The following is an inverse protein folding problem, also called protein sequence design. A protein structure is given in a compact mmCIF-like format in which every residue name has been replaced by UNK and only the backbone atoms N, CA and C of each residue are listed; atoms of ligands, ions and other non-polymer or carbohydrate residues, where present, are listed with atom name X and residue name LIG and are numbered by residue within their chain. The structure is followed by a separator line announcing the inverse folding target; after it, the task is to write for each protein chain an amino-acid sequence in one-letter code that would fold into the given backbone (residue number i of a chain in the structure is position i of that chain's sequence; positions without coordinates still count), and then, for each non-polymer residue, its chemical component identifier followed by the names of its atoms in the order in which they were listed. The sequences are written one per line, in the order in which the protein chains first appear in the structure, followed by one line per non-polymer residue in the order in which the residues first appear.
data_IF_845657580090
#
_entry.id   IF_845657580090
#
_cell.length_a   1.000
_cell.length_b   1.000
_cell.length_c   1.000
_cell.angle_alpha   90.00
_cell.angle_beta   90.00
_cell.angle_gamma   90.00
#
_symmetry.space_group_name_H-M   'P 1'
#
loop_
_entity.id
_entity.type
_entity.pdbx_description
1 polymer ?
#
# COMPACT_ATOMS: atom_id res chain seq x y z
N UNK A 1 4.75 -9.75 -11.26
CA UNK A 1 3.34 -10.18 -10.85
C UNK A 1 2.90 -9.92 -9.58
N UNK A 2 2.61 -8.72 -9.09
CA UNK A 2 1.93 -8.93 -7.90
C UNK A 2 1.99 -9.76 -6.83
N UNK A 3 2.12 -10.47 -5.46
CA UNK A 3 0.88 -11.34 -5.10
C UNK A 3 -0.18 -10.38 -4.65
N UNK A 4 -1.43 -10.42 -5.86
CA UNK A 4 -1.98 -10.33 -5.62
C UNK A 4 -3.66 -10.11 -4.85
N UNK A 5 -4.03 -9.63 -3.88
CA UNK A 5 -4.75 -9.93 -2.95
C UNK A 5 -6.62 -10.37 -3.72
N UNK A 6 -5.80 -9.23 -5.12
CA UNK A 6 -7.22 -9.14 -5.79
C UNK A 6 -7.47 -10.08 -7.05
N UNK A 7 -6.18 -10.85 -7.80
CA UNK A 7 -5.99 -11.65 -8.80
C UNK A 7 -6.34 -13.09 -8.77
N UNK A 8 -6.22 -13.31 -7.44
CA UNK A 8 -6.24 -15.16 -6.92
C UNK A 8 -8.01 -15.40 -6.31
N UNK A 9 -8.18 -14.40 -6.41
CA UNK A 9 -10.14 -14.78 -5.74
C UNK A 9 -10.70 -14.02 -6.88
N UNK A 10 -11.33 -15.04 -7.87
CA UNK A 10 -12.15 -14.49 -8.47
C UNK A 10 -13.62 -13.42 -8.74
N UNK A 11 -13.96 -13.54 -7.36
CA UNK A 11 -14.82 -12.35 -6.37
C UNK A 11 -14.13 -11.07 -6.93
N UNK A 12 -13.30 -11.20 -6.42
CA UNK A 12 -12.13 -9.77 -6.31
C UNK A 12 -12.03 -9.12 -7.33
N UNK A 13 -11.56 -10.39 -8.07
CA UNK A 13 -10.99 -9.82 -9.78
C UNK A 13 -12.60 -9.09 -11.12
N UNK A 14 -13.61 -10.03 -10.56
CA UNK A 14 -15.22 -9.40 -10.98
C UNK A 14 -15.49 -8.35 -10.38
N UNK A 15 -14.87 -7.66 -9.12
CA UNK A 15 -15.51 -6.41 -8.74
C UNK A 15 -14.60 -5.24 -9.14
N UNK A 16 -13.44 -6.05 -9.39
CA UNK A 16 -12.07 -4.80 -10.37
C UNK A 16 -12.61 -4.67 -11.48
N UNK A 17 -12.63 -5.37 -12.26
CA UNK A 17 -13.38 -5.39 -13.70
C UNK A 17 -14.55 -4.70 -13.97
N UNK A 18 -15.58 -5.02 -13.30
CA UNK A 18 -17.04 -4.05 -13.55
C UNK A 18 -16.84 -2.68 -12.88
N UNK A 19 -15.60 -2.22 -11.90
CA UNK A 19 -15.65 -0.82 -11.67
C UNK A 19 -14.62 -0.09 -12.37
N UNK A 20 -13.37 -0.57 -12.90
CA UNK A 20 -12.94 -0.43 -13.78
C UNK A 20 -12.38 -0.59 -15.23
N UNK A 21 -13.44 -1.10 -16.14
CA UNK A 21 -13.26 -2.01 -17.06
C UNK A 21 -12.85 -1.43 -18.23
N UNK A 22 -13.00 -0.09 -18.41
CA UNK A 22 -12.11 1.04 -19.28
C UNK A 22 -10.37 0.90 -19.23
N UNK A 23 -10.02 0.57 -17.87
CA UNK A 23 -8.66 0.17 -17.62
C UNK A 23 -8.29 -1.11 -17.51
N UNK A 24 -8.57 -2.01 -18.42
CA UNK A 24 -8.30 -3.50 -18.34
C UNK A 24 -8.22 -3.83 -20.31
N UNK A 25 -6.94 -3.89 -20.66
CA UNK A 25 -6.70 -4.24 -22.12
C UNK A 25 -6.43 -5.60 -22.07
N UNK A 26 -7.15 -6.32 -22.96
CA UNK A 26 -7.08 -7.47 -23.46
C UNK A 26 -6.19 -7.99 -24.80
N UNK A 27 -5.41 -8.84 -24.95
CA UNK A 27 -4.97 -9.18 -26.44
C UNK A 27 -5.80 -10.11 -26.92
N UNK A 28 -6.09 -11.18 -28.06
CA UNK A 28 -6.83 -12.04 -28.02
C UNK A 28 -6.65 -12.02 -30.10
N UNK A 29 -6.48 -13.19 -29.96
CA UNK A 29 -5.76 -13.79 -31.21
C UNK A 29 -7.56 -14.23 -32.02
N UNK A 30 -6.94 -14.26 -33.35
CA UNK A 30 -8.44 -14.32 -33.91
C UNK A 30 -9.30 -15.63 -33.87
N UNK A 31 -8.94 -16.54 -33.29
CA UNK A 31 -9.68 -17.67 -32.45
C UNK A 31 -10.46 -17.67 -31.21
N UNK A 32 -10.17 -16.30 -30.93
CA UNK A 32 -10.59 -15.38 -29.53
C UNK A 32 -10.13 -16.12 -28.38
N UNK A 33 -9.02 -16.78 -28.15
CA UNK A 33 -8.12 -17.39 -27.27
C UNK A 33 -7.46 -15.87 -26.81
N UNK A 34 -7.52 -15.47 -24.91
CA UNK A 34 -6.89 -14.58 -25.11
C UNK A 34 -5.26 -14.79 -24.51
N UNK A 35 -3.97 -13.92 -25.51
CA UNK A 35 -2.96 -14.13 -25.28
C UNK A 35 -2.49 -13.13 -23.76
N UNK A 36 -3.22 -12.17 -23.53
CA UNK A 36 -2.31 -11.33 -22.57
C UNK A 36 -3.46 -10.40 -22.24
N UNK A 37 -3.20 -9.79 -20.92
CA UNK A 37 -3.84 -8.61 -20.58
C UNK A 37 -2.65 -7.48 -19.99
N UNK A 38 -3.32 -6.39 -19.86
CA UNK A 38 -2.86 -5.17 -18.88
C UNK A 38 -3.96 -4.49 -17.89
N UNK A 39 -4.09 -4.17 -16.77
CA UNK A 39 -4.94 -3.53 -15.95
C UNK A 39 -3.91 -2.24 -15.10
N UNK A 40 -4.81 -1.56 -14.80
CA UNK A 40 -4.51 -0.17 -14.18
C UNK A 40 -5.56 0.53 -13.22
N UNK A 41 -5.43 1.35 -12.54
CA UNK A 41 -6.14 2.26 -11.82
C UNK A 41 -5.38 3.93 -11.43
N UNK A 42 -5.97 4.45 -11.46
CA UNK A 42 -6.21 6.07 -11.14
C UNK A 42 -6.24 5.86 -9.47
N UNK A 43 -4.94 6.21 -8.68
CA UNK A 43 -4.74 6.19 -7.21
C UNK A 43 -5.39 7.85 -6.97
N UNK A 44 -4.58 8.55 -7.72
CA UNK A 44 -5.24 9.99 -7.04
C UNK A 44 -4.86 10.75 -8.43
N UNK A 45 -5.21 12.00 -8.20
CA UNK A 45 -5.28 13.03 -9.51
C UNK A 45 -4.03 13.08 -10.58
N UNK A 46 -2.83 12.74 -9.93
CA UNK A 46 -1.63 12.80 -10.22
C UNK A 46 -0.82 11.60 -10.26
N UNK A 47 -1.34 10.48 -9.86
CA UNK A 47 -0.89 9.14 -10.00
C UNK A 47 -2.06 8.11 -10.57
N UNK A 48 -1.42 7.65 -11.53
CA UNK A 48 -1.97 5.89 -11.92
C UNK A 48 -1.01 4.95 -11.56
N UNK A 49 -1.75 3.66 -11.19
CA UNK A 49 -0.91 2.29 -11.25
C UNK A 49 -1.02 1.44 -12.13
N UNK A 50 -0.19 0.61 -12.63
CA UNK A 50 -0.65 -0.67 -13.50
C UNK A 50 -0.21 -2.06 -12.38
N UNK A 51 -1.53 -2.00 -12.07
CA UNK A 51 -1.83 -3.28 -11.44
C UNK A 51 -1.21 -4.14 -11.61
N UNK A 52 -1.41 -5.15 -13.23
CA UNK A 52 -0.62 -6.41 -13.74
C UNK A 52 -0.58 -6.02 -14.91
N UNK A 53 0.11 -6.70 -15.60
CA UNK A 53 0.32 -6.96 -16.76
C UNK A 53 0.95 -8.62 -17.37
N UNK A 54 0.33 -9.37 -17.84
CA UNK A 54 0.59 -10.61 -18.31
C UNK A 54 0.21 -10.94 -19.92
N UNK A 55 0.91 -11.61 -20.59
CA UNK A 55 1.39 -12.74 -21.73
C UNK A 55 1.40 -13.87 -21.31
N UNK A 56 0.37 -14.75 -21.84
CA UNK A 56 0.58 -16.38 -21.73
C UNK A 56 2.32 -16.95 -22.43
N UNK A 57 2.74 -17.83 -21.74
CA UNK A 57 4.32 -18.19 -22.36
C UNK A 57 4.24 -18.34 -23.67
N UNK A 58 3.58 -19.12 -24.60
CA UNK A 58 3.18 -19.14 -25.84
C UNK A 58 3.52 -18.32 -26.56
N UNK A 59 3.38 -16.80 -26.04
CA UNK A 59 2.78 -15.75 -26.69
C UNK A 59 4.18 -14.28 -26.42
N UNK A 60 4.89 -15.01 -25.39
CA UNK A 60 6.17 -14.02 -25.56
C UNK A 60 7.00 -13.49 -26.10
N UNK A 61 7.97 -12.17 -26.12
CA UNK A 61 8.16 -11.43 -26.98
C UNK A 61 8.16 -11.29 -28.14
N UNK A 62 6.47 -11.31 -28.32
CA UNK A 62 5.64 -10.89 -29.95
C UNK A 62 5.72 -9.47 -30.11
N UNK A 63 5.68 -8.81 -28.93
CA UNK A 63 5.21 -7.13 -28.25
C UNK A 63 4.33 -6.94 -27.93
N UNK A 64 3.46 -8.03 -27.50
CA UNK A 64 2.26 -7.88 -27.13
C UNK A 64 2.12 -7.45 -25.22
N UNK A 65 3.38 -7.35 -25.17
CA UNK A 65 3.07 -6.37 -23.48
C UNK A 65 2.87 -5.00 -23.64
N UNK A 66 3.73 -5.01 -24.60
CA UNK A 66 4.70 -3.45 -25.11
C UNK A 66 2.88 -2.85 -25.66
N UNK A 67 2.51 -3.70 -26.78
CA UNK A 67 0.70 -2.83 -27.23
C UNK A 67 -0.22 -2.77 -25.89
N UNK A 68 -0.02 -4.01 -24.93
CA UNK A 68 -1.28 -3.86 -24.05
C UNK A 68 -0.59 -2.46 -22.97
N UNK A 69 0.43 -2.51 -22.89
CA UNK A 69 1.25 -1.42 -21.96
C UNK A 69 0.90 0.07 -22.73
N UNK A 70 1.13 0.12 -23.75
CA UNK A 70 0.57 1.70 -24.31
C UNK A 70 -0.77 1.52 -24.63
N UNK A 71 -1.66 0.44 -24.20
CA UNK A 71 -2.78 0.78 -24.78
C UNK A 71 -3.43 1.21 -23.53
N UNK A 72 -3.33 0.88 -22.57
CA UNK A 72 -3.46 0.68 -21.00
C UNK A 72 -2.61 2.14 -20.52
N UNK A 73 -2.12 2.91 -20.90
CA UNK A 73 -0.98 4.35 -20.87
C UNK A 73 -2.13 5.14 -22.18
N UNK A 74 -2.96 4.70 -22.52
CA UNK A 74 -3.68 5.96 -23.77
C UNK A 74 -4.69 6.19 -22.87
N UNK A 75 -5.61 4.93 -22.61
CA UNK A 75 -6.33 4.96 -21.95
C UNK A 75 -6.26 5.80 -20.42
N UNK A 76 -5.75 5.67 -19.51
CA UNK A 76 -5.21 6.71 -18.55
C UNK A 76 -4.97 7.90 -18.67
N UNK A 77 -4.07 8.12 -19.85
CA UNK A 77 -3.83 9.27 -20.21
C UNK A 77 -5.07 10.41 -20.59
N UNK A 78 -6.14 9.65 -21.75
CA UNK A 78 -7.29 10.32 -22.28
C UNK A 78 -8.50 10.66 -21.17
N UNK A 79 -8.56 9.70 -20.07
CA UNK A 79 -9.39 10.20 -18.74
C UNK A 79 -8.60 11.28 -17.86
N UNK A 80 -7.04 11.07 -17.31
CA UNK A 80 -6.60 12.00 -16.45
C UNK A 80 -5.95 12.65 -17.05
N UNK A 81 -6.06 14.17 -17.21
CA UNK A 81 -5.55 14.98 -17.64
C UNK A 81 -4.63 15.64 -16.67
N UNK A 82 -5.01 15.33 -15.62
CA UNK A 82 -3.71 15.79 -14.18
C UNK A 82 -2.59 15.03 -13.87
N UNK A 83 -2.45 13.49 -15.15
CA UNK A 83 -2.03 12.34 -14.59
C UNK A 83 -0.49 13.30 -14.58
N UNK A 84 0.64 13.07 -13.69
CA UNK A 84 2.08 13.20 -13.50
C UNK A 84 2.93 11.85 -13.37
N UNK A 85 2.26 11.07 -13.01
CA UNK A 85 2.88 10.00 -12.83
C UNK A 85 2.35 8.62 -12.72
N UNK A 86 3.07 7.42 -13.52
CA UNK A 86 2.42 6.27 -14.01
C UNK A 86 3.50 5.43 -12.78
N UNK A 87 3.32 4.45 -12.14
CA UNK A 87 3.53 3.99 -11.21
C UNK A 87 3.46 2.16 -11.58
N UNK A 88 3.98 1.46 -10.97
CA UNK A 88 4.40 -0.27 -11.00
C UNK A 88 5.14 -0.57 -9.62
N UNK A 89 4.44 -2.00 -9.14
CA UNK A 89 4.94 -2.35 -7.91
C UNK A 89 5.51 -3.85 -8.94
N UNK A 90 6.75 -4.15 -8.34
CA UNK A 90 7.14 -5.49 -9.02
C UNK A 90 7.57 -6.12 -7.53
N UNK A 91 6.70 -7.21 -7.45
CA UNK A 91 7.71 -8.09 -6.46
C UNK A 91 8.75 -8.50 -7.03
N UNK A 92 9.75 -9.18 -5.97
CA UNK A 92 10.97 -10.13 -5.57
C UNK A 92 11.28 -11.43 -6.76
N UNK A 93 9.61 -11.93 -6.72
CA UNK A 93 9.46 -13.26 -8.12
C UNK A 93 9.50 -12.71 -9.04
N UNK A 94 9.20 -11.44 -9.08
CA UNK A 94 9.10 -10.97 -10.47
C UNK A 94 9.99 -9.94 -11.13
N UNK A 95 11.60 -9.53 -10.19
CA UNK A 95 12.29 -8.78 -10.47
C UNK A 95 12.96 -8.90 -11.77
N UNK A 96 12.79 -10.16 -12.76
CA UNK A 96 13.50 -10.24 -13.52
C UNK A 96 13.21 -9.37 -14.64
N UNK A 97 12.27 -8.80 -14.51
CA UNK A 97 10.74 -8.61 -15.46
C UNK A 97 10.77 -6.77 -15.31
N UNK A 98 11.79 -6.76 -14.42
CA UNK A 98 12.11 -4.80 -14.44
C UNK A 98 12.61 -4.30 -15.84
N UNK A 99 13.58 -5.14 -16.35
CA UNK A 99 14.15 -4.53 -17.60
C UNK A 99 13.26 -4.40 -18.50
N UNK A 100 11.95 -4.98 -18.57
CA UNK A 100 11.01 -4.48 -19.43
C UNK A 100 10.29 -3.06 -19.30
N UNK A 101 10.37 -2.48 -18.08
CA UNK A 101 9.64 -1.18 -17.59
C UNK A 101 10.91 -0.19 -17.78
N UNK A 102 12.10 -0.35 -17.81
CA UNK A 102 13.36 0.56 -17.56
C UNK A 102 13.62 0.68 -19.64
N UNK A 103 13.27 -0.15 -19.64
CA UNK A 103 13.49 0.66 -21.21
C UNK A 103 12.60 1.02 -21.70
N UNK A 104 11.20 1.00 -20.85
CA UNK A 104 10.41 2.60 -21.42
C UNK A 104 10.58 3.27 -20.65
N UNK A 105 11.95 4.00 -19.86
CA UNK A 105 11.67 5.31 -19.41
C UNK A 105 11.07 5.34 -17.76
N UNK A 106 10.72 3.89 -17.35
CA UNK A 106 10.44 3.80 -15.92
C UNK A 106 12.02 3.84 -15.36
N UNK A 107 11.78 4.60 -13.97
CA UNK A 107 13.29 4.67 -13.14
C UNK A 107 12.49 3.42 -11.57
N UNK A 108 13.64 3.07 -10.99
CA UNK A 108 13.23 2.77 -9.59
C UNK A 108 13.11 3.77 -8.53
N UNK A 109 11.65 4.12 -8.18
CA UNK A 109 12.11 5.23 -6.89
C UNK A 109 11.72 4.71 -5.52
N UNK A 110 11.76 3.61 -5.31
CA UNK A 110 12.06 2.66 -4.01
C UNK A 110 11.84 1.48 -3.95
N UNK A 111 12.74 1.06 -2.70
CA UNK A 111 12.58 -0.60 -2.39
C UNK A 111 11.69 -0.80 -1.48
N UNK A 112 10.94 -1.73 -1.39
CA UNK A 112 10.17 -1.96 -0.17
C UNK A 112 10.59 -3.38 0.29
N UNK A 113 10.65 -3.12 1.67
CA UNK A 113 10.64 -4.81 2.48
C UNK A 113 9.19 -4.93 3.21
N UNK A 114 8.61 -6.33 2.92
CA UNK A 114 7.45 -6.63 3.31
C UNK A 114 7.64 -7.74 4.47
N UNK A 115 7.20 -7.87 5.36
CA UNK A 115 7.74 -8.26 6.86
C UNK A 115 6.10 -8.68 7.60
N UNK A 116 6.18 -9.87 8.25
CA UNK A 116 5.24 -11.01 8.50
C UNK A 116 5.27 -11.24 10.00
N UNK A 117 4.24 -11.17 10.82
CA UNK A 117 4.39 -11.47 12.37
C UNK A 117 3.40 -12.70 12.60
N UNK A 118 3.51 -13.96 12.81
CA UNK A 118 2.31 -15.01 13.13
C UNK A 118 2.41 -15.59 14.20
N UNK A 119 2.57 -14.56 15.05
CA UNK A 119 2.08 -14.01 16.65
C UNK A 119 1.48 -13.26 16.81
N UNK A 120 0.53 -12.77 17.62
CA UNK A 120 0.21 -11.46 18.67
C UNK A 120 0.03 -10.90 19.43
N UNK A 121 1.42 -11.82 20.28
CA UNK A 121 1.75 -11.71 21.45
C UNK A 121 2.60 -9.84 20.96
N UNK A 122 3.09 -8.94 21.86
CA UNK A 122 3.26 -8.22 22.04
C UNK A 122 3.73 -7.56 23.77
N UNK A 123 4.78 -8.33 23.90
CA UNK A 123 5.30 -7.69 25.15
C UNK A 123 6.19 -6.94 25.21
N UNK A 124 5.47 -5.71 25.10
CA UNK A 124 6.60 -4.50 24.90
C UNK A 124 5.78 -3.22 26.36
N UNK A 125 6.98 -3.13 27.18
CA UNK A 125 5.64 -1.96 28.17
C UNK A 125 5.45 -0.70 27.28
N UNK A 126 4.08 -0.49 27.64
CA UNK A 126 3.72 0.75 27.06
C UNK A 126 4.18 1.97 27.84
N UNK A 127 3.61 3.16 27.71
CA UNK A 127 3.99 4.82 28.26
C UNK A 127 2.65 4.73 29.08
N UNK A 128 2.14 4.44 30.30
CA UNK A 128 1.05 5.02 31.05
C UNK A 128 0.50 6.16 30.82
N UNK A 129 1.45 7.40 30.52
CA UNK A 129 0.67 8.86 30.50
C UNK A 129 0.35 8.77 29.33
N UNK A 130 0.61 7.67 28.14
CA UNK A 130 0.12 8.58 26.97
C UNK A 130 -1.21 7.74 26.45
N UNK A 131 -2.47 8.73 26.63
CA UNK A 131 -3.67 8.13 26.42
C UNK A 131 -3.88 7.83 24.83
N UNK A 132 -4.51 6.29 24.20
CA UNK A 132 -4.55 5.53 23.08
C UNK A 132 -6.10 5.60 23.25
N UNK A 133 -6.70 5.92 22.19
CA UNK A 133 -7.84 5.80 21.71
C UNK A 133 -8.32 5.85 20.47
N UNK A 134 -9.47 4.83 20.12
CA UNK A 134 -9.79 5.36 17.93
C UNK A 134 -9.84 6.85 18.11
N UNK A 135 -9.44 7.23 17.05
CA UNK A 135 -9.54 8.43 16.15
C UNK A 135 -11.35 9.03 16.06
N UNK A 136 -11.67 10.41 16.30
CA UNK A 136 -12.87 11.12 16.39
C UNK A 136 -12.60 12.08 14.76
N UNK A 137 -13.96 12.07 14.28
CA UNK A 137 -13.72 13.22 13.28
C UNK A 137 -12.67 14.24 13.60
N UNK A 138 -12.88 14.83 14.73
CA UNK A 138 -12.58 16.15 15.63
C UNK A 138 -10.67 16.12 15.56
N UNK A 139 -10.16 14.83 16.04
CA UNK A 139 -9.16 14.98 15.64
C UNK A 139 -8.15 14.93 14.54
N UNK A 140 -8.73 15.34 12.96
CA UNK A 140 -7.92 15.00 11.74
C UNK A 140 -7.19 15.84 11.63
N UNK A 141 -7.55 17.47 12.41
CA UNK A 141 -6.78 18.31 11.65
C UNK A 141 -5.20 18.30 12.68
N UNK A 142 -5.20 17.28 13.71
CA UNK A 142 -3.89 16.81 14.94
C UNK A 142 -3.12 15.85 13.79
N UNK A 143 -4.04 15.07 13.06
CA UNK A 143 -3.61 13.72 12.58
C UNK A 143 -2.88 14.28 11.12
N UNK A 144 -3.30 15.66 10.65
CA UNK A 144 -2.64 16.07 9.53
C UNK A 144 -1.34 16.96 10.23
N UNK A 145 -1.42 17.75 10.74
CA UNK A 145 0.02 18.14 11.50
C UNK A 145 0.58 16.72 11.33
N UNK A 146 0.84 15.79 12.02
CA UNK A 146 1.79 14.52 12.07
C UNK A 146 2.05 14.14 10.51
N UNK A 147 0.98 13.90 9.94
CA UNK A 147 1.14 13.47 8.68
C UNK A 147 2.22 14.64 7.59
N UNK A 148 1.86 16.27 7.78
CA UNK A 148 3.25 17.30 7.13
C UNK A 148 4.25 17.08 7.58
N UNK A 149 4.59 17.07 9.42
CA UNK A 149 5.71 16.90 10.01
C UNK A 149 6.37 15.19 9.56
N UNK A 150 6.10 14.18 9.54
CA UNK A 150 6.54 12.90 9.15
C UNK A 150 6.68 12.69 7.86
N UNK A 151 6.07 12.73 6.61
CA UNK A 151 6.05 12.12 5.82
C UNK A 151 6.13 13.51 4.82
N UNK A 152 6.88 13.27 2.94
CA UNK A 152 6.89 14.19 2.30
C UNK A 152 5.41 14.19 1.51
N UNK A 153 5.35 15.21 1.14
CA UNK A 153 3.82 15.49 0.39
C UNK A 153 3.51 14.23 -0.52
N UNK A 154 4.25 13.48 -1.13
CA UNK A 154 3.60 12.64 -2.00
C UNK A 154 2.88 11.55 -0.93
N UNK A 155 3.48 11.23 0.31
CA UNK A 155 3.05 10.13 1.10
C UNK A 155 2.08 10.89 1.93
N UNK A 156 1.67 11.92 1.87
CA UNK A 156 0.55 12.69 2.83
C UNK A 156 -0.68 12.05 2.50
N UNK A 157 -1.62 11.44 3.56
CA UNK A 157 -2.81 11.33 3.17
C UNK A 157 -3.75 12.45 3.67
N UNK A 158 -4.42 13.13 2.80
CA UNK A 158 -5.47 14.13 3.09
C UNK A 158 -6.84 13.73 3.73
N UNK A 159 -7.09 14.73 4.26
CA UNK A 159 -8.27 14.73 5.05
C UNK A 159 -9.49 13.81 4.38
N UNK A 160 -10.04 13.83 3.38
CA UNK A 160 -11.06 12.80 2.32
C UNK A 160 -10.29 11.23 3.03
N UNK A 161 -9.14 11.01 2.73
CA UNK A 161 -8.71 9.98 2.69
C UNK A 161 -8.78 9.55 4.04
N UNK A 162 -8.67 10.40 5.04
CA UNK A 162 -9.02 9.78 6.57
C UNK A 162 -10.29 9.92 6.68
N UNK A 163 -11.65 10.65 6.88
CA UNK A 163 -12.59 10.18 6.11
C UNK A 163 -13.32 9.21 6.17
N UNK A 164 -12.56 8.61 4.64
CA UNK A 164 -12.74 7.52 4.28
C UNK A 164 -12.33 6.08 5.42
N UNK A 165 -11.26 6.47 5.60
CA UNK A 165 -10.79 5.73 6.79
C UNK A 165 -11.58 5.51 7.98
N UNK A 166 -11.88 6.53 8.57
CA UNK A 166 -12.88 6.24 10.10
C UNK A 166 -14.44 5.51 9.39
N UNK A 167 -14.39 5.42 8.34
CA UNK A 167 -15.88 4.92 7.94
C UNK A 167 -15.93 3.41 7.37
N UNK A 168 -14.84 2.82 7.37
CA UNK A 168 -14.70 1.88 6.97
C UNK A 168 -14.67 0.72 8.44
N UNK A 169 -15.60 -0.59 8.42
CA UNK A 169 -15.42 -1.47 9.40
C UNK A 169 -14.14 -2.35 9.58
N UNK A 170 -13.57 -2.73 8.69
CA UNK A 170 -12.05 -3.31 8.29
C UNK A 170 -10.68 -2.87 8.99
N UNK A 171 -10.90 -1.51 9.09
CA UNK A 171 -10.04 -0.10 9.33
C UNK A 171 -10.31 0.50 10.85
N UNK A 172 -9.07 0.73 11.59
CA UNK A 172 -8.86 1.44 12.28
C UNK A 172 -7.59 2.54 12.57
N UNK A 173 -8.14 3.92 12.76
CA UNK A 173 -7.32 4.29 13.26
C UNK A 173 -7.40 4.82 14.55
N UNK A 174 -5.94 4.71 15.53
CA UNK A 174 -6.07 5.12 17.05
C UNK A 174 -4.99 6.43 16.92
N UNK A 175 -5.50 7.34 17.68
CA UNK A 175 -4.48 8.48 18.40
C UNK A 175 -3.59 8.26 19.74
N UNK A 176 -2.92 9.06 20.05
CA UNK A 176 -1.98 8.93 21.13
C UNK A 176 -2.34 10.51 21.39
N UNK A 177 -2.65 10.39 22.51
CA UNK A 177 -2.56 11.74 23.19
C UNK A 177 -1.93 11.98 24.79
N UNK A 178 -0.86 13.35 24.47
CA UNK A 178 -0.35 13.24 26.02
C UNK A 178 -0.19 14.94 25.90
N UNK A 179 -0.33 15.03 27.57
CA UNK A 179 -0.64 17.16 27.58
C UNK A 179 -1.77 17.31 26.89
N UNK A 180 -3.09 16.90 26.46
CA UNK A 180 -4.28 17.27 25.93
C UNK A 180 -4.02 17.21 24.17
N UNK A 181 -2.79 17.29 24.07
CA UNK A 181 -2.42 17.16 22.20
C UNK A 181 -2.08 15.67 21.96
N UNK A 182 -2.60 16.09 20.22
CA UNK A 182 -2.26 14.40 19.74
C UNK A 182 -1.02 14.05 18.89
N UNK A 183 -0.29 13.49 19.65
CA UNK A 183 1.40 13.60 19.65
C UNK A 183 2.00 12.09 18.63
N UNK A 184 0.93 11.45 18.10
CA UNK A 184 1.01 9.96 17.41
C UNK A 184 -0.44 9.34 16.40
N UNK A 185 -0.36 8.80 15.59
CA UNK A 185 -1.41 8.11 15.45
C UNK A 185 -0.56 6.58 15.25
N UNK A 186 -1.70 5.51 14.59
CA UNK A 186 -1.78 4.35 13.97
C UNK A 186 -3.07 4.32 12.77
N UNK A 187 -2.86 3.71 11.31
CA UNK A 187 -3.92 3.18 10.86
C UNK A 187 -2.99 1.71 10.61
N UNK A 188 -4.25 0.86 10.94
CA UNK A 188 -4.04 -0.62 10.65
C UNK A 188 -5.76 -0.87 9.92
N UNK A 189 -5.74 -2.05 8.85
CA UNK A 189 -7.18 -2.55 8.04
C UNK A 189 -6.77 -4.12 8.92
N UNK A 190 -8.00 -5.41 8.75
CA UNK A 190 -7.86 -6.17 8.54
C UNK A 190 -8.67 -6.80 7.02
N UNK A 191 -7.91 -8.19 6.46
CA UNK A 191 -8.57 -8.79 5.15
C UNK A 191 -9.88 -9.11 5.30
N UNK A 192 -10.41 -8.91 4.54
CA UNK A 192 -11.78 -9.45 4.68
C UNK A 192 -11.63 -10.94 3.82
N UNK A 193 -10.75 -11.72 3.87
CA UNK A 193 -10.65 -13.04 3.32
C UNK A 193 -9.58 -14.20 3.98
N UNK A 194 -8.78 -13.51 4.27
CA UNK A 194 -7.68 -14.38 5.42
C UNK A 194 -7.11 -13.98 6.61
N UNK A 195 -7.96 -13.65 7.52
CA UNK A 195 -7.43 -13.25 8.68
C UNK A 195 -6.41 -13.02 9.13
N UNK A 196 -5.61 -12.02 8.09
CA UNK A 196 -4.60 -11.60 8.26
C UNK A 196 -4.93 -9.49 8.42
N UNK A 197 -4.04 -9.27 9.30
CA UNK A 197 -4.06 -7.75 9.65
C UNK A 197 -2.82 -7.40 9.14
N UNK A 198 -3.45 -5.67 8.59
CA UNK A 198 -2.35 -5.51 7.62
C UNK A 198 -2.02 -3.84 8.58
N UNK A 199 -0.66 -3.98 9.03
CA UNK A 199 -0.02 -2.94 10.08
C UNK A 199 0.03 -1.70 9.02
N UNK A 200 -0.14 -0.79 8.60
CA UNK A 200 -0.35 -0.35 7.70
C UNK A 200 0.43 1.34 7.69
N UNK A 201 0.30 2.00 8.78
CA UNK A 201 0.99 3.44 9.12
C UNK A 201 1.23 3.63 10.66
N UNK A 202 2.73 4.14 11.28
CA UNK A 202 2.76 5.04 12.55
C UNK A 202 3.57 5.79 12.66
N UNK A 203 2.97 6.84 12.99
CA UNK A 203 3.85 8.10 13.26
C UNK A 203 3.41 8.92 14.46
N UNK A 204 4.61 9.35 14.66
CA UNK A 204 5.05 10.17 15.96
C UNK A 204 5.25 12.15 15.56
N UNK A 205 5.10 12.66 16.19
CA UNK A 205 5.52 14.05 15.98
C UNK A 205 6.78 13.86 16.67
N UNK A 206 7.94 14.64 15.49
CA UNK A 206 9.57 14.25 15.68
C UNK A 206 10.10 14.71 17.39
N UNK A 207 9.50 15.54 17.93
CA UNK A 207 9.96 16.11 19.65
C UNK A 207 8.99 15.48 20.16
N UNK A 208 8.31 14.29 19.98
CA UNK A 208 7.68 13.06 20.74
C UNK A 208 8.27 11.47 20.63
N UNK A 209 9.50 11.79 19.57
CA UNK A 209 9.53 10.57 19.47
C UNK A 209 10.74 10.21 21.02
N UNK A 210 10.58 8.98 21.50
CA UNK A 210 12.06 8.08 22.07
C UNK A 210 11.01 7.79 23.05
N UNK A 211 9.24 8.49 23.10
CA UNK A 211 8.96 8.64 24.73
C UNK A 211 8.14 7.21 24.60
N UNK A 212 7.89 6.30 23.99
CA UNK A 212 7.36 5.11 23.60
C UNK A 212 5.95 5.21 22.79
N UNK A 213 5.74 6.22 21.99
CA UNK A 213 4.12 6.38 21.70
C UNK A 213 4.37 5.45 20.81
N UNK A 214 4.70 5.29 19.84
CA UNK A 214 5.00 4.02 18.38
C UNK A 214 4.36 2.93 19.73
N UNK A 215 5.10 2.60 20.09
CA UNK A 215 4.86 1.10 21.41
C UNK A 215 3.70 1.50 21.73
N UNK A 216 3.35 2.16 22.38
CA UNK A 216 2.15 2.24 23.44
C UNK A 216 0.81 2.58 21.99
N UNK A 217 1.08 3.00 21.09
CA UNK A 217 -0.05 2.52 19.73
C UNK A 217 0.02 1.46 19.19
N UNK A 218 1.20 0.75 18.91
CA UNK A 218 1.47 -0.49 18.08
C UNK A 218 0.34 -1.86 19.31
N UNK A 219 1.09 -1.44 20.42
CA UNK A 219 -0.01 -2.60 21.14
C UNK A 219 -1.39 -2.50 21.40
N UNK A 220 -1.97 -1.26 21.17
CA UNK A 220 -3.54 -1.09 21.01
C UNK A 220 -3.50 -1.59 19.57
N UNK A 221 -2.75 -1.49 18.71
CA UNK A 221 -3.02 -2.58 16.90
C UNK A 221 -3.00 -3.80 17.08
N UNK A 222 -2.14 -3.97 17.94
CA UNK A 222 -2.03 -5.42 18.25
C UNK A 222 -3.45 -6.23 19.07
N UNK A 223 -4.04 -5.31 20.56
CA UNK A 223 -5.23 -5.68 20.69
C UNK A 223 -6.51 -5.92 20.25
N UNK A 224 -6.44 -4.76 19.26
CA UNK A 224 -7.48 -4.83 17.91
C UNK A 224 -7.51 -5.34 17.13
N UNK A 225 -6.42 -6.41 16.67
CA UNK A 225 -6.38 -7.26 15.41
C UNK A 225 -6.57 -8.72 16.71
N UNK A 226 -6.19 -8.80 17.66
CA UNK A 226 -6.72 -9.74 18.54
C UNK A 226 -8.47 -10.17 18.65
N UNK A 227 -9.02 -8.80 18.79
CA UNK A 227 -10.57 -8.92 18.87
C UNK A 227 -11.30 -8.87 17.42
N UNK A 228 -10.55 -8.99 16.37
CA UNK A 228 -11.01 -9.19 14.94
C UNK A 228 -10.34 -10.56 14.24
N UNK A 229 -9.92 -11.63 15.36
CA UNK A 229 -9.53 -13.12 15.05
C UNK A 229 -8.23 -12.77 14.11
N UNK A 230 -7.40 -12.01 14.11
CA UNK A 230 -6.34 -12.06 13.36
C UNK A 230 -5.31 -13.46 13.39
N UNK A 231 -4.97 -13.76 12.56
CA UNK A 231 -4.02 -14.98 12.53
C UNK A 231 -2.18 -14.35 12.51
N UNK A 232 -2.33 -13.74 11.51
CA UNK A 232 -1.08 -12.89 11.15
C UNK A 232 -0.85 -11.39 10.84
N UNK A 233 -0.10 -10.59 10.89
CA UNK A 233 0.16 -9.04 10.95
C UNK A 233 1.29 -8.64 10.08
N UNK A 234 0.76 -8.29 8.51
CA UNK A 234 2.18 -7.97 7.49
C UNK A 234 2.05 -6.52 7.53
N UNK A 235 2.95 -6.13 7.00
CA UNK A 235 3.53 -4.70 7.33
C UNK A 235 4.05 -4.15 6.01
N UNK A 236 4.72 -3.38 5.45
CA UNK A 236 5.69 -2.56 4.17
C UNK A 236 6.20 -1.57 5.17
N UNK A 237 7.86 -1.35 4.54
CA UNK A 237 8.17 -0.37 4.46
C UNK A 237 9.28 -0.24 3.31
N UNK A 238 9.95 1.14 3.65
CA UNK A 238 11.05 0.81 3.02
C UNK A 238 12.38 0.40 3.19
N UNK A 239 12.86 -0.16 1.95
CA UNK A 239 14.43 -0.67 2.04
C UNK A 239 15.20 -0.07 3.38
N UNK A 240 15.43 1.23 2.94
CA UNK A 240 16.83 2.08 3.40
C UNK A 240 16.22 2.25 5.09
N UNK A 241 14.83 2.35 5.50
CA UNK A 241 14.57 2.54 6.61
C UNK A 241 15.37 1.96 7.93
N UNK A 242 16.22 1.65 7.86
CA UNK A 242 17.22 1.17 9.64
C UNK A 242 16.59 1.46 10.40
N UNK A 243 16.28 2.25 10.84
CA UNK A 243 15.59 2.40 12.20
C UNK A 243 14.10 1.37 12.26
N UNK A 244 13.33 1.48 11.62
CA UNK A 244 11.99 1.64 11.55
C UNK A 244 12.38 -0.60 11.33
N UNK A 245 13.25 -0.96 10.26
CA UNK A 245 13.18 -2.11 9.91
C UNK A 245 14.03 -2.92 11.41
N UNK A 246 14.72 -2.20 12.42
CA UNK A 246 15.84 -2.83 13.62
C UNK A 246 14.28 -2.55 14.40
N UNK A 247 13.49 -1.57 14.52
CA UNK A 247 12.52 -1.55 15.35
C UNK A 247 11.00 -2.64 14.83
N UNK A 248 11.03 -3.35 13.84
CA UNK A 248 9.66 -4.06 13.39
C UNK A 248 10.48 -5.52 14.29
N UNK A 249 11.81 -5.90 13.65
CA UNK A 249 12.37 -7.05 13.89
C UNK A 249 12.54 -6.78 15.50
N UNK A 250 12.78 -6.06 16.03
CA UNK A 250 12.47 -6.15 17.88
C UNK A 250 11.11 -6.34 17.87
N UNK A 251 10.33 -5.69 17.24
CA UNK A 251 8.47 -6.22 17.57
C UNK A 251 8.51 -7.83 17.40
N UNK A 252 9.01 -9.12 16.56
CA UNK A 252 8.71 -10.10 16.25
C UNK A 252 8.61 -10.16 14.98
N UNK A 253 8.38 -9.26 14.26
CA UNK A 253 7.82 -9.07 12.55
C UNK A 253 9.33 -9.81 12.02
N UNK A 254 9.21 -10.51 11.00
CA UNK A 254 10.23 -11.42 10.52
C UNK A 254 10.12 -10.68 8.73
N UNK A 255 11.58 -10.67 8.19
CA UNK A 255 10.72 -9.89 6.64
C UNK A 255 10.58 -11.51 5.87
N UNK A 256 9.47 -11.03 4.99
CA UNK A 256 9.19 -11.70 4.06
C UNK A 256 9.03 -11.58 2.77
N UNK A 257 9.15 -10.93 2.37
CA UNK A 257 9.49 -10.34 0.97
C UNK A 257 9.66 -9.11 0.33
N UNK A 258 9.89 -8.95 -0.84
CA UNK A 258 10.44 -7.53 -1.35
C UNK A 258 9.52 -7.08 -2.25
N UNK A 259 9.61 -5.58 -2.93
CA UNK A 259 8.99 -5.63 -4.14
C UNK A 259 9.91 -3.85 -4.43
N UNK A 260 9.55 -3.57 -5.67
CA UNK A 260 10.47 -2.25 -6.15
C UNK A 260 9.59 -1.49 -6.75
N UNK A 261 9.68 -0.46 -6.45
CA UNK A 261 8.10 0.61 -7.12
C UNK A 261 9.37 1.42 -8.21
N UNK A 262 8.84 1.13 -9.22
CA UNK A 262 9.24 1.75 -10.54
C UNK A 262 7.96 2.93 -11.34
N UNK A 263 8.48 4.23 -11.61
CA UNK A 263 7.63 5.06 -12.02
C UNK A 263 7.97 5.79 -13.12
N UNK A 264 7.16 6.25 -14.27
CA UNK A 264 7.75 7.19 -15.27
C UNK A 264 6.52 8.51 -15.03
N UNK A 265 7.62 9.00 -15.06
CA UNK A 265 6.87 10.84 -14.88
C UNK A 265 6.37 11.36 -16.26
N UNK A 266 5.34 11.78 -16.51
CA UNK A 266 4.75 12.53 -17.52
C UNK A 266 4.39 14.05 -17.52
N UNK A 267 5.17 14.81 -18.35
CA UNK A 267 5.71 16.18 -18.98
C UNK A 267 4.51 16.17 -18.90
N UNK A 268 3.46 17.76 -18.54
CA UNK A 268 3.02 18.45 -18.71
C UNK A 268 3.26 19.63 -19.77
#
# INVERSE_FOLDING_TARGET
MGRFEYTHNKTNFYSYITSNRDLIKVSEEPSSQISGFAMGYISNPQEAKIQAIYVSADYRNQGIATNLLKSLESEIVSKNSSLRYLSVRIPEEYFKFQSFFLRRKFSIIAEINGYIKNSLDFPFSVNKEIAVRKAKKSDIDGILQIEKACFSDYWQKNRDEFKKIMKDVFEILFVAIWNNIIVGYNFNAVSRTNQSGNYIRIATLPDQQQKRVATTLTAHAFKWFRSKHVTRVLLSTYADSSHHNKMYKKWGFRKNDREIILSRKYSQ
#
